data_IF_316561856643
#
_entry.id   IF_316561856643
#
_cell.length_a   1.000
_cell.length_b   1.000
_cell.length_c   1.000
_cell.angle_alpha   90.00
_cell.angle_beta   90.00
_cell.angle_gamma   90.00
#
_symmetry.space_group_name_H-M   'P 1'
#
loop_
_entity.id
_entity.type
_entity.pdbx_description
1 polymer ?
#
# COMPACT_ATOMS: atom_id res chain seq x y z
N UNK A 1 5.18 -18.48 -5.82
CA UNK A 1 4.78 -17.11 -5.46
C UNK A 1 6.07 -15.70 -6.01
N UNK A 2 6.88 -16.16 -6.81
CA UNK A 2 7.65 -15.06 -7.68
C UNK A 2 6.88 -15.87 -8.97
N UNK A 3 6.89 -14.35 -9.78
CA UNK A 3 6.50 -14.29 -11.51
C UNK A 3 4.90 -14.33 -11.72
N UNK A 4 4.25 -13.60 -12.20
CA UNK A 4 4.87 -12.85 -13.32
C UNK A 4 4.45 -11.36 -13.52
N UNK A 5 4.27 -10.43 -14.28
CA UNK A 5 4.79 -8.76 -14.34
C UNK A 5 3.33 -7.86 -14.09
N UNK A 6 4.13 -6.56 -13.46
CA UNK A 6 4.78 -5.61 -13.51
C UNK A 6 6.15 -5.41 -12.85
N UNK A 7 7.05 -4.41 -13.26
CA UNK A 7 8.18 -4.21 -12.39
C UNK A 7 7.62 -3.86 -10.69
N UNK A 8 8.44 -4.45 -10.10
CA UNK A 8 8.02 -3.62 -8.56
C UNK A 8 8.82 -2.95 -8.28
N UNK A 9 8.73 -1.21 -8.26
CA UNK A 9 9.64 -0.87 -8.00
C UNK A 9 9.68 -0.40 -6.47
N UNK A 10 10.49 -0.91 -5.97
CA UNK A 10 10.57 -0.86 -4.57
C UNK A 10 11.05 0.57 -4.64
N UNK A 11 10.39 1.59 -3.70
CA UNK A 11 10.60 2.95 -3.59
C UNK A 11 11.70 3.06 -2.22
N UNK A 12 12.49 3.28 -2.20
CA UNK A 12 13.97 3.55 -1.51
C UNK A 12 13.88 4.90 -0.52
N UNK A 13 13.43 5.25 0.36
CA UNK A 13 13.43 6.44 1.08
C UNK A 13 12.77 6.27 2.73
N UNK A 14 12.66 7.62 3.72
CA UNK A 14 11.57 7.57 4.51
C UNK A 14 10.24 7.40 4.78
N UNK A 15 9.95 6.67 3.62
CA UNK A 15 8.41 6.30 3.01
C UNK A 15 8.32 4.74 3.28
N UNK A 16 9.62 4.00 3.37
CA UNK A 16 9.86 2.81 3.33
C UNK A 16 8.30 1.93 3.70
N UNK A 17 7.70 1.33 2.67
CA UNK A 17 6.92 -0.08 3.04
C UNK A 17 5.30 0.49 3.26
N UNK A 18 4.94 2.11 2.73
CA UNK A 18 3.34 2.40 2.57
C UNK A 18 3.00 2.12 1.29
N UNK A 19 2.04 1.46 1.31
CA UNK A 19 1.74 0.87 0.43
C UNK A 19 0.26 1.59 0.17
N UNK A 20 -0.11 0.94 -1.36
CA UNK A 20 -1.67 2.19 -2.00
C UNK A 20 -2.70 0.97 -2.00
N UNK A 21 -3.59 1.19 -2.09
CA UNK A 21 -4.87 -0.28 -2.58
C UNK A 21 -5.67 0.16 -2.73
N UNK A 22 -6.60 0.08 -3.59
CA UNK A 22 -8.03 0.63 -4.31
C UNK A 22 -8.71 -0.91 -3.51
N UNK A 23 -9.82 -0.25 -2.87
CA UNK A 23 -10.72 -1.08 -2.61
C UNK A 23 -11.68 -1.26 -3.35
N UNK A 24 -12.51 -0.06 -3.68
CA UNK A 24 -13.59 -0.27 -5.14
C UNK A 24 -13.27 1.23 -5.91
N UNK A 25 -14.09 1.65 -6.73
CA UNK A 25 -13.72 2.57 -7.51
C UNK A 25 -13.69 3.89 -6.99
N UNK A 26 -14.49 4.15 -5.77
CA UNK A 26 -14.31 5.13 -4.92
C UNK A 26 -13.26 5.22 -3.91
N UNK A 27 -13.05 4.25 -3.47
CA UNK A 27 -12.14 4.45 -2.31
C UNK A 27 -10.54 3.42 -2.59
N UNK A 28 -9.73 4.39 -2.11
CA UNK A 28 -7.99 4.23 -1.91
C UNK A 28 -7.64 3.88 -0.11
N UNK A 29 -7.29 2.82 -0.04
CA UNK A 29 -6.49 2.16 1.23
C UNK A 29 -5.18 2.82 1.31
N UNK A 30 -4.39 3.64 1.96
CA UNK A 30 -3.29 3.65 2.30
C UNK A 30 -2.62 3.27 3.29
N UNK A 31 -1.90 1.86 3.22
CA UNK A 31 -1.26 1.42 4.43
C UNK A 31 0.35 0.93 4.52
N UNK A 32 0.53 0.23 5.61
CA UNK A 32 1.85 0.37 5.41
C UNK A 32 1.98 -1.38 6.44
N UNK A 33 2.98 -2.13 6.15
CA UNK A 33 3.28 -3.29 6.57
C UNK A 33 4.85 -3.55 6.88
N UNK A 34 4.42 -3.89 8.27
CA UNK A 34 5.37 -3.91 8.95
C UNK A 34 6.02 -5.57 9.16
N UNK A 35 6.57 -5.90 8.21
CA UNK A 35 6.83 -7.39 8.48
C UNK A 35 7.75 -7.97 9.22
N UNK A 36 8.24 -7.06 10.06
CA UNK A 36 9.09 -7.88 11.16
C UNK A 36 8.21 -7.76 12.44
N UNK A 37 6.88 -6.77 12.98
CA UNK A 37 6.34 -6.97 13.66
C UNK A 37 4.89 -8.02 13.05
N UNK A 38 4.56 -7.97 11.63
CA UNK A 38 3.47 -8.81 11.23
C UNK A 38 2.27 -8.06 11.68
N UNK A 39 2.06 -6.75 11.43
CA UNK A 39 1.65 -5.55 11.69
C UNK A 39 1.20 -5.06 9.97
N UNK A 40 0.29 -4.49 9.91
CA UNK A 40 -0.56 -3.76 9.35
C UNK A 40 -0.73 -2.68 9.95
N UNK A 41 -0.07 -1.29 9.25
CA UNK A 41 -0.58 0.46 9.81
C UNK A 41 -1.56 0.62 8.79
N UNK A 42 -2.39 0.86 8.71
CA UNK A 42 -3.47 2.21 8.21
C UNK A 42 -3.50 3.24 8.89
N UNK A 43 -2.57 3.98 7.47
CA UNK A 43 -2.72 5.79 7.63
C UNK A 43 -3.71 6.20 7.24
N UNK A 44 -4.52 6.16 5.93
CA UNK A 44 -5.72 6.86 5.84
C UNK A 44 -6.21 5.76 4.49
N UNK A 45 -7.77 6.40 4.89
CA UNK A 45 -8.97 6.19 3.62
C UNK A 45 -9.03 7.09 2.79
N UNK A 46 -9.05 7.46 2.21
CA UNK A 46 -9.69 8.29 0.80
C UNK A 46 -10.65 7.80 0.35
N UNK A 47 -11.65 8.51 0.41
CA UNK A 47 -12.86 8.41 -0.30
C UNK A 47 -12.77 9.60 -1.36
N UNK A 48 -12.76 8.77 -2.36
CA UNK A 48 -13.00 9.61 -3.52
C UNK A 48 -14.17 10.11 -3.85
N UNK A 49 -14.75 11.43 -3.72
CA UNK A 49 -16.14 12.00 -4.11
C UNK A 49 -14.97 13.59 -4.16
N UNK A 50 -15.65 14.23 -4.97
CA UNK A 50 -16.61 15.22 -5.14
C UNK A 50 -18.26 14.64 -5.61
#
# INVERSE_FOLDING_TARGET
PFQSPPPFEKLVGDLTGANSRRINIQHRLVYQVLEKERIVKVLRMWTHYQ
#
